data_IF_287851387122
#
_entry.id   IF_287851387122
#
_cell.length_a   1.000
_cell.length_b   1.000
_cell.length_c   1.000
_cell.angle_alpha   90.00
_cell.angle_beta   90.00
_cell.angle_gamma   90.00
#
_symmetry.space_group_name_H-M   'P 1'
#
loop_
_entity.id
_entity.type
_entity.pdbx_description
1 polymer ?
#
# COMPACT_ATOMS: atom_id res chain seq x y z
N UNK A 1 -1.29 -24.79 -33.61
CA UNK A 1 -0.91 -23.49 -34.79
C UNK A 1 0.10 -22.71 -34.19
N UNK A 2 0.40 -22.01 -35.57
CA UNK A 2 1.57 -21.18 -35.31
C UNK A 2 0.71 -19.54 -34.19
N UNK A 3 -0.56 -19.10 -34.58
CA UNK A 3 -1.22 -18.64 -33.70
C UNK A 3 -1.04 -18.88 -32.12
N UNK A 4 -1.19 -20.19 -31.95
CA UNK A 4 -0.72 -20.05 -30.97
C UNK A 4 0.51 -19.79 -30.49
N UNK A 5 1.60 -20.32 -31.08
CA UNK A 5 2.55 -20.20 -30.19
C UNK A 5 3.10 -18.79 -30.41
N UNK A 6 2.54 -17.49 -31.31
CA UNK A 6 3.07 -16.29 -31.39
C UNK A 6 2.01 -15.64 -30.40
N UNK A 7 0.82 -15.98 -29.91
CA UNK A 7 0.16 -15.66 -28.53
C UNK A 7 0.94 -15.93 -27.60
N UNK A 8 1.70 -17.01 -27.44
CA UNK A 8 2.60 -17.97 -26.39
C UNK A 8 3.38 -16.25 -26.12
N UNK A 9 4.26 -16.27 -27.01
CA UNK A 9 5.35 -15.62 -27.08
C UNK A 9 5.21 -13.90 -26.80
N UNK A 10 3.62 -13.51 -27.13
CA UNK A 10 4.00 -12.57 -26.76
C UNK A 10 3.32 -12.28 -25.41
N UNK A 11 2.29 -13.47 -24.89
CA UNK A 11 2.17 -13.20 -23.06
C UNK A 11 3.26 -13.39 -22.79
N UNK A 12 4.33 -14.44 -22.92
CA UNK A 12 5.61 -14.37 -22.18
C UNK A 12 6.47 -12.99 -22.22
N UNK A 13 5.98 -12.18 -23.31
CA UNK A 13 7.12 -11.27 -23.52
C UNK A 13 6.31 -9.84 -22.76
N UNK A 14 5.36 -10.00 -22.50
CA UNK A 14 4.53 -9.02 -21.86
C UNK A 14 4.28 -9.14 -20.13
N UNK A 15 4.31 -10.20 -19.99
CA UNK A 15 4.31 -10.82 -18.28
C UNK A 15 5.48 -10.48 -17.75
N UNK A 16 6.63 -10.51 -18.20
CA UNK A 16 8.03 -10.01 -17.07
C UNK A 16 7.84 -8.65 -17.47
N UNK A 17 7.98 -7.63 -18.11
CA UNK A 17 7.94 -6.34 -17.81
C UNK A 17 6.76 -5.76 -17.28
N UNK A 18 5.81 -6.13 -17.26
CA UNK A 18 4.50 -6.29 -16.46
C UNK A 18 4.67 -5.94 -14.49
N UNK A 19 5.26 -7.87 -14.26
CA UNK A 19 5.36 -7.72 -12.74
C UNK A 19 6.40 -7.25 -12.54
N UNK A 20 7.50 -6.51 -13.64
CA UNK A 20 8.29 -5.68 -12.68
C UNK A 20 7.93 -4.24 -12.52
N UNK A 21 7.14 -3.65 -13.42
CA UNK A 21 6.32 -2.54 -13.18
C UNK A 21 5.39 -2.45 -11.73
N UNK A 22 4.54 -3.71 -11.44
CA UNK A 22 3.65 -4.00 -10.57
C UNK A 22 4.47 -4.18 -9.28
N UNK A 23 5.84 -4.72 -9.36
CA UNK A 23 6.66 -4.69 -7.93
C UNK A 23 7.71 -3.32 -7.68
N UNK A 24 7.76 -2.20 -8.68
CA UNK A 24 8.43 -1.22 -8.67
C UNK A 24 7.23 -0.38 -8.19
N UNK A 25 5.94 -0.13 -8.47
CA UNK A 25 5.05 0.49 -7.82
C UNK A 25 4.10 0.70 -6.42
N UNK A 26 4.61 -1.36 -6.08
CA UNK A 26 4.36 -1.52 -4.70
C UNK A 26 5.65 -1.30 -3.83
N UNK A 27 6.71 -1.41 -4.48
CA UNK A 27 7.89 -0.55 -3.25
C UNK A 27 7.63 0.95 -3.32
N UNK A 28 7.38 1.72 -4.55
CA UNK A 28 6.52 2.74 -4.46
C UNK A 28 5.49 3.57 -3.16
N UNK A 29 4.45 2.78 -3.01
CA UNK A 29 3.06 2.79 -2.58
C UNK A 29 3.79 1.99 -0.82
N UNK A 30 4.86 1.30 -0.45
CA UNK A 30 5.54 1.15 0.38
C UNK A 30 6.10 2.12 1.44
N UNK A 31 7.00 2.71 0.50
CA UNK A 31 7.96 3.63 0.55
C UNK A 31 6.73 5.48 1.03
N UNK A 32 5.87 5.20 0.57
CA UNK A 32 4.49 6.55 0.65
C UNK A 32 3.99 6.27 1.64
N UNK A 33 4.17 5.26 2.58
CA UNK A 33 3.09 4.42 3.25
C UNK A 33 4.33 4.78 4.64
N UNK A 34 5.56 4.23 4.42
CA UNK A 34 6.17 4.74 5.49
C UNK A 34 6.59 6.44 6.05
N UNK A 35 6.48 7.25 4.96
CA UNK A 35 6.43 8.82 4.57
C UNK A 35 5.49 9.07 5.30
N UNK A 36 4.47 8.86 5.28
CA UNK A 36 3.08 9.29 6.05
C UNK A 36 3.06 9.03 7.41
N UNK A 37 3.27 7.94 7.50
CA UNK A 37 4.18 7.24 9.07
C UNK A 37 5.00 7.92 10.09
N UNK A 38 5.92 8.34 9.31
CA UNK A 38 7.00 9.23 9.52
C UNK A 38 6.38 10.51 10.32
N UNK A 39 5.67 11.08 9.10
CA UNK A 39 4.79 12.47 9.06
C UNK A 39 4.05 12.50 10.48
N UNK A 40 3.05 11.45 10.47
CA UNK A 40 1.90 11.51 11.26
C UNK A 40 2.90 11.65 12.99
N UNK A 41 3.77 10.58 13.00
CA UNK A 41 4.63 10.60 14.43
C UNK A 41 5.00 12.37 14.64
N UNK A 42 5.60 12.86 13.63
CA UNK A 42 6.35 14.36 13.87
C UNK A 42 5.35 15.37 14.11
N UNK A 43 4.19 15.55 13.50
CA UNK A 43 3.06 15.95 13.90
C UNK A 43 2.49 15.64 15.36
N UNK A 44 2.69 14.43 15.55
CA UNK A 44 2.03 13.81 17.38
C UNK A 44 3.28 14.65 18.47
N UNK A 45 3.99 14.36 17.73
CA UNK A 45 5.95 14.68 18.63
C UNK A 45 5.23 16.10 19.02
N UNK A 46 5.37 17.07 18.09
CA UNK A 46 4.85 18.65 17.72
C UNK A 46 4.03 19.01 18.58
N UNK A 47 3.03 18.30 18.97
CA UNK A 47 1.60 17.84 19.73
C UNK A 47 1.54 17.71 21.28
N UNK A 48 2.75 17.16 21.39
CA UNK A 48 3.50 16.63 22.54
C UNK A 48 3.55 15.73 23.36
N UNK A 49 3.02 14.59 22.45
CA UNK A 49 2.63 13.62 22.36
C UNK A 49 3.15 12.05 21.59
N UNK A 50 4.00 11.37 22.37
CA UNK A 50 5.27 10.67 22.30
C UNK A 50 4.23 9.26 22.07
N UNK A 51 4.16 9.50 20.24
CA UNK A 51 3.76 8.13 20.36
C UNK A 51 4.56 7.08 19.24
N UNK A 52 4.74 6.17 19.60
CA UNK A 52 5.75 5.14 18.37
C UNK A 52 5.42 5.00 17.32
N UNK A 53 5.80 4.65 16.21
CA UNK A 53 5.58 4.22 14.61
C UNK A 53 4.66 2.60 15.02
N UNK A 54 4.98 2.03 15.89
CA UNK A 54 4.81 0.49 15.93
C UNK A 54 2.74 0.82 16.42
N UNK A 55 2.87 2.08 17.59
CA UNK A 55 1.68 2.52 17.88
C UNK A 55 0.63 3.23 16.91
N UNK A 56 1.66 4.38 15.68
CA UNK A 56 -0.03 4.29 14.57
C UNK A 56 -0.01 3.18 13.86
N UNK A 57 0.90 2.42 13.69
CA UNK A 57 0.73 1.23 13.16
C UNK A 57 -0.63 0.60 13.53
N UNK A 58 -0.35 -0.32 15.27
CA UNK A 58 -1.34 -1.06 15.65
C UNK A 58 -3.09 0.13 15.66
N UNK A 59 -2.73 1.30 15.50
CA UNK A 59 -3.55 2.10 15.34
C UNK A 59 -4.94 2.07 13.85
N UNK A 60 -3.46 2.19 13.04
CA UNK A 60 -4.52 1.28 11.51
C UNK A 60 -4.97 0.09 11.52
N UNK A 61 -3.93 -1.09 12.12
CA UNK A 61 -4.52 -1.97 11.82
C UNK A 61 -5.80 -2.57 12.33
N UNK A 62 -5.79 -2.02 14.06
CA UNK A 62 -7.17 -2.03 14.66
C UNK A 62 -8.77 -1.25 14.38
N UNK A 63 -8.36 -0.26 13.15
CA UNK A 63 -9.60 0.58 13.08
C UNK A 63 -9.95 1.79 14.04
N UNK A 64 -8.82 1.88 15.40
CA UNK A 64 -9.12 2.65 16.21
C UNK A 64 -8.95 4.28 16.01
N UNK A 65 -8.60 4.56 14.70
CA UNK A 65 -7.81 6.21 14.67
C UNK A 65 -9.12 7.33 15.20
N UNK A 66 -10.40 7.09 15.18
CA UNK A 66 -11.70 8.22 15.64
C UNK A 66 -10.95 7.83 17.45
N UNK A 67 -10.81 7.24 17.95
CA UNK A 67 -10.68 7.60 19.57
C UNK A 67 -9.08 8.64 19.85
N UNK A 68 -8.13 8.27 18.48
CA UNK A 68 -6.52 9.03 18.55
C UNK A 68 -7.16 10.75 18.66
N UNK A 69 -8.01 10.61 17.60
CA UNK A 69 -8.47 12.40 16.80
C UNK A 69 -9.30 13.29 17.92
N UNK A 70 -10.20 12.28 19.00
CA UNK A 70 -10.96 12.80 19.99
C UNK A 70 -9.97 12.95 21.01
N UNK A 71 -8.89 12.84 21.31
CA UNK A 71 -8.12 13.18 22.39
C UNK A 71 -7.01 14.16 22.10
N UNK A 72 -6.77 14.73 20.56
CA UNK A 72 -5.84 15.31 20.30
C UNK A 72 -6.52 16.69 20.22
N UNK A 73 -7.97 17.25 20.11
CA UNK A 73 -9.00 18.16 19.72
C UNK A 73 -8.78 19.70 21.18
N UNK A 74 -8.48 18.63 22.51
CA UNK A 74 -8.34 19.34 23.72
C UNK A 74 -7.04 20.73 23.92
N UNK A 75 -6.16 20.16 23.42
CA UNK A 75 -5.21 21.23 23.70
C UNK A 75 -4.37 22.56 22.57
N UNK A 76 -4.56 23.26 22.84
CA UNK A 76 -3.36 24.38 21.85
C UNK A 76 -4.00 25.13 20.62
N UNK A 77 -3.85 26.06 20.61
CA UNK A 77 -4.11 27.07 18.48
C UNK A 77 -2.89 26.52 17.89
N UNK A 78 -2.07 25.72 18.21
CA UNK A 78 -0.83 25.23 17.72
C UNK A 78 -1.70 23.90 16.59
N UNK A 79 -2.07 23.26 17.40
CA UNK A 79 -2.55 22.21 16.98
C UNK A 79 -3.44 21.61 16.07
N UNK A 80 -4.37 22.86 15.33
CA UNK A 80 -5.13 22.35 14.63
C UNK A 80 -4.65 22.21 13.01
N UNK A 81 -3.12 22.62 12.76
CA UNK A 81 -2.85 23.05 11.72
C UNK A 81 -2.23 21.14 11.83
N UNK A 82 -1.27 20.72 12.46
CA UNK A 82 -0.83 19.66 13.12
C UNK A 82 -1.79 18.60 12.67
N UNK A 83 -3.19 18.60 13.41
CA UNK A 83 -4.12 17.83 13.38
C UNK A 83 -4.72 17.58 11.95
N UNK A 84 -4.74 18.47 10.92
CA UNK A 84 -5.37 18.84 9.62
C UNK A 84 -4.41 18.08 8.97
N UNK A 85 -3.30 18.16 8.97
CA UNK A 85 -2.09 17.43 8.48
C UNK A 85 -2.11 15.90 8.96
N UNK A 86 -2.52 15.88 9.88
CA UNK A 86 -2.55 14.13 10.77
C UNK A 86 -3.57 13.29 9.93
N UNK A 87 -4.65 14.08 10.07
CA UNK A 87 -6.29 13.09 9.34
C UNK A 87 -6.02 13.47 7.48
N UNK A 88 -4.71 14.23 7.01
CA UNK A 88 -4.61 14.49 5.85
C UNK A 88 -3.99 13.34 5.71
N UNK A 89 -2.65 13.00 6.17
CA UNK A 89 -2.12 11.47 6.07
C UNK A 89 -2.88 10.10 6.14
N UNK A 90 -3.78 10.26 7.24
CA UNK A 90 -4.55 8.73 7.86
C UNK A 90 -5.28 8.88 6.41
N UNK A 91 -6.46 9.85 6.01
CA UNK A 91 -6.82 9.40 4.52
C UNK A 91 -6.00 9.12 3.11
N UNK A 92 -4.59 9.30 3.55
CA UNK A 92 -3.72 9.30 2.27
C UNK A 92 -3.04 7.76 2.49
N UNK A 93 -3.24 6.83 3.66
CA UNK A 93 -2.42 5.79 4.15
C UNK A 93 -4.00 5.19 3.78
N UNK A 94 -5.34 5.37 4.33
CA UNK A 94 -6.38 4.29 3.53
C UNK A 94 -6.46 4.35 2.38
N UNK A 95 -5.98 5.30 1.44
CA UNK A 95 -6.33 5.17 -0.10
C UNK A 95 -4.51 4.66 -0.54
N UNK A 96 -3.75 4.49 0.12
CA UNK A 96 -2.53 3.81 -0.32
C UNK A 96 -2.64 2.06 -0.29
N UNK A 97 -3.85 1.72 1.25
CA UNK A 97 -3.85 0.52 1.54
C UNK A 97 -4.97 -0.29 0.49
N UNK A 98 -6.21 0.56 0.02
CA UNK A 98 -6.29 -0.15 -0.94
C UNK A 98 -5.59 -0.11 -2.55
N UNK A 99 -5.03 0.46 -3.07
CA UNK A 99 -3.77 0.17 -4.04
C UNK A 99 -3.27 -0.87 -3.94
N UNK A 100 -2.18 -1.04 -2.24
CA UNK A 100 -2.15 -2.28 -2.10
C UNK A 100 -2.69 -3.03 -2.49
N UNK A 101 -4.18 -3.58 -1.49
CA UNK A 101 -4.59 -4.23 -1.94
C UNK A 101 -5.41 -4.72 -3.36
N UNK A 102 -5.22 -3.72 -4.34
CA UNK A 102 -5.59 -3.73 -5.60
C UNK A 102 -4.44 -5.16 -6.33
N UNK A 103 -3.45 -4.37 -6.04
CA UNK A 103 -2.13 -4.83 -6.84
C UNK A 103 -1.99 -6.41 -5.78
N UNK A 104 -2.14 -6.65 -4.76
CA UNK A 104 -2.13 -8.26 -3.99
C UNK A 104 -3.18 -8.87 -5.04
N UNK A 105 -4.68 -8.56 -5.24
CA UNK A 105 -5.28 -9.33 -6.16
C UNK A 105 -4.75 -9.82 -7.54
N UNK A 106 -4.04 -8.45 -7.93
CA UNK A 106 -3.44 -8.64 -9.49
C UNK A 106 -2.71 -9.54 -9.60
N UNK A 107 -1.55 -9.67 -8.23
CA UNK A 107 -0.39 -10.55 -8.28
C UNK A 107 -0.87 -12.19 -8.15
N UNK A 108 -1.94 -12.40 -7.45
CA UNK A 108 -2.82 -13.47 -7.34
C UNK A 108 -3.11 -14.09 -8.65
N UNK A 109 -3.80 -13.18 -9.18
CA UNK A 109 -4.45 -13.33 -10.49
C UNK A 109 -3.39 -13.93 -11.37
N UNK A 110 -2.19 -13.20 -11.47
CA UNK A 110 -1.10 -13.15 -12.12
C UNK A 110 -0.48 -14.78 -11.48
N UNK A 111 -0.72 -15.32 -10.75
CA UNK A 111 0.13 -16.29 -10.33
C UNK A 111 -0.32 -17.44 -10.50
N UNK A 112 -2.32 -17.41 -10.58
CA UNK A 112 -2.78 -18.64 -11.09
C UNK A 112 -2.51 -18.69 -12.55
N UNK A 113 -2.33 -17.79 -13.32
CA UNK A 113 -2.12 -17.53 -14.98
C UNK A 113 -0.98 -18.26 -15.29
N UNK A 114 -0.22 -18.47 -14.33
CA UNK A 114 1.49 -19.28 -14.49
C UNK A 114 1.48 -20.39 -14.36
N UNK A 115 0.82 -20.93 -13.09
CA UNK A 115 0.54 -22.17 -12.63
C UNK A 115 0.10 -23.08 -14.14
N UNK A 116 -1.43 -22.66 -14.31
CA UNK A 116 -2.41 -23.04 -15.53
C UNK A 116 -1.19 -23.27 -16.91
N UNK A 117 -0.69 -21.81 -16.78
CA UNK A 117 0.23 -21.90 -18.31
C UNK A 117 0.97 -23.48 -17.99
N UNK A 118 1.68 -23.37 -16.88
CA UNK A 118 3.06 -24.57 -16.29
C UNK A 118 2.14 -25.92 -16.44
N UNK A 119 1.07 -26.45 -16.44
CA UNK A 119 0.53 -27.54 -16.75
C UNK A 119 0.37 -28.13 -18.14
N UNK A 120 0.65 -26.93 -18.84
CA UNK A 120 0.97 -26.73 -20.38
C UNK A 120 2.30 -27.19 -20.81
N UNK A 121 3.20 -27.16 -19.91
CA UNK A 121 4.78 -27.39 -20.60
C UNK A 121 5.15 -28.19 -20.50
N UNK A 122 3.95 -29.57 -19.83
CA UNK A 122 4.93 -30.65 -19.54
C UNK A 122 3.68 -32.00 -20.70
N UNK A 123 3.22 -31.47 -21.83
CA UNK A 123 2.85 -31.94 -22.80
C UNK A 123 3.81 -31.46 -24.22
N UNK A 124 4.75 -31.84 -24.26
CA UNK A 124 5.96 -32.08 -25.52
C UNK A 124 7.17 -32.47 -25.24
#
# INVERSE_FOLDING_TARGET
SAVARIARAQYSALTRPFQAAMHEYNQAEMKQRENCKIRIQRQLEIMGKDVSGDQIEDMFEQGKWDVFAENLLADVKGARAALNEIESRHREMLRLESRIRDLHDLFLQMAMLVEQQADTLDVI
#
